data_IF_418323138493
#
_entry.id   IF_418323138493
#
_cell.length_a   1.000
_cell.length_b   1.000
_cell.length_c   1.000
_cell.angle_alpha   90.00
_cell.angle_beta   90.00
_cell.angle_gamma   90.00
#
_symmetry.space_group_name_H-M   'P 1'
#
loop_
_entity.id
_entity.type
_entity.pdbx_description
1 polymer ?
#
# COMPACT_ATOMS: atom_id res chain seq x y z
N UNK A 1 -24.28 9.38 27.76
CA UNK A 1 -23.93 9.97 26.67
C UNK A 1 -23.22 8.79 26.10
N UNK A 2 -23.30 7.71 25.26
CA UNK A 2 -23.00 7.10 24.62
C UNK A 2 -22.04 7.31 23.38
N UNK A 3 -20.93 7.32 23.35
CA UNK A 3 -19.64 7.19 22.39
C UNK A 3 -20.00 6.50 21.47
N UNK A 4 -19.98 7.63 20.09
CA UNK A 4 -20.58 6.36 18.70
C UNK A 4 -19.90 5.48 18.40
N UNK A 5 -20.19 4.66 18.21
CA UNK A 5 -19.63 2.89 17.89
C UNK A 5 -19.09 3.21 16.80
N UNK A 6 -19.65 3.76 15.66
CA UNK A 6 -19.84 3.95 14.21
C UNK A 6 -18.70 4.38 13.15
N UNK A 7 -17.46 4.78 14.28
CA UNK A 7 -16.37 5.39 13.76
C UNK A 7 -15.22 4.61 13.44
N UNK A 8 -15.60 3.86 14.53
CA UNK A 8 -14.31 2.99 14.95
C UNK A 8 -13.45 1.06 14.24
N UNK A 9 -15.42 0.62 13.92
CA UNK A 9 -15.77 -0.16 13.01
C UNK A 9 -14.89 0.17 11.37
N UNK A 10 -15.88 1.29 10.79
CA UNK A 10 -15.34 1.57 9.59
C UNK A 10 -13.59 2.10 9.24
N UNK A 11 -12.81 1.94 9.97
CA UNK A 11 -11.52 2.26 10.14
C UNK A 11 -11.15 0.61 10.40
N UNK A 12 -11.15 0.08 11.03
CA UNK A 12 -10.82 -1.70 10.86
C UNK A 12 -11.58 -2.43 9.20
N UNK A 13 -12.26 -2.35 8.82
CA UNK A 13 -12.50 -2.32 7.68
C UNK A 13 -12.16 -1.94 6.39
N UNK A 14 -11.66 -1.09 6.90
CA UNK A 14 -10.50 -0.32 5.64
C UNK A 14 -9.22 -0.47 5.47
N UNK A 15 -8.93 -0.55 6.83
CA UNK A 15 -7.25 -2.03 7.12
C UNK A 15 -7.14 -2.77 6.46
N UNK A 16 -8.51 -3.83 6.32
CA UNK A 16 -8.65 -5.42 6.19
C UNK A 16 -8.10 -5.36 4.54
N UNK A 17 -8.36 -3.95 3.83
CA UNK A 17 -8.73 -4.20 2.44
C UNK A 17 -7.23 -5.08 1.90
N UNK A 18 -7.05 -5.07 0.55
CA UNK A 18 -6.15 -5.19 -0.25
C UNK A 18 -5.64 -4.08 -0.41
N UNK A 19 -4.03 -3.94 -1.30
CA UNK A 19 -3.35 -2.61 -1.70
C UNK A 19 -4.41 -2.29 -3.13
N UNK A 20 -5.10 -3.31 -4.02
CA UNK A 20 -5.66 -3.10 -4.97
C UNK A 20 -7.33 -2.70 -4.84
N UNK A 21 -7.35 -3.38 -3.57
CA UNK A 21 -8.85 -2.91 -3.25
C UNK A 21 -8.89 -1.28 -2.72
N UNK A 22 -7.78 -1.13 -1.96
CA UNK A 22 -7.79 -0.02 -1.10
C UNK A 22 -7.55 1.29 -2.49
N UNK A 23 -6.40 0.95 -3.64
CA UNK A 23 -6.02 2.22 -4.10
C UNK A 23 -7.52 2.04 -5.54
N UNK A 24 -8.01 1.48 -6.14
CA UNK A 24 -9.19 1.20 -6.65
C UNK A 24 -10.05 2.69 -5.75
N UNK A 25 -10.69 1.91 -4.11
CA UNK A 25 -11.60 2.84 -3.88
C UNK A 25 -10.91 4.42 -3.50
N UNK A 26 -9.50 4.36 -3.34
CA UNK A 26 -8.63 5.87 -3.27
C UNK A 26 -9.19 6.85 -4.81
N UNK A 27 -9.00 5.73 -5.60
CA UNK A 27 -9.12 6.44 -7.11
C UNK A 27 -10.87 6.85 -7.64
N UNK A 28 -11.79 6.15 -6.94
CA UNK A 28 -12.78 6.48 -6.82
C UNK A 28 -13.29 8.01 -6.56
N UNK A 29 -12.77 8.30 -4.92
CA UNK A 29 -12.86 9.00 -4.30
C UNK A 29 -12.29 10.41 -4.94
N UNK A 30 -11.12 10.07 -5.20
CA UNK A 30 -10.12 11.58 -5.94
C UNK A 30 -11.01 11.78 -7.12
N UNK A 31 -11.24 10.74 -7.81
CA UNK A 31 -12.52 11.10 -9.12
C UNK A 31 -14.01 11.94 -8.93
N UNK A 32 -14.56 11.40 -7.39
CA UNK A 32 -15.41 12.16 -6.79
C UNK A 32 -15.21 13.70 -7.08
N UNK A 33 -13.63 14.10 -5.61
CA UNK A 33 -13.52 15.09 -5.43
C UNK A 33 -13.12 16.26 -6.73
N UNK A 34 -12.33 15.66 -7.83
CA UNK A 34 -12.30 16.32 -8.76
C UNK A 34 -13.30 16.52 -9.92
N UNK A 35 -14.61 16.12 -9.95
CA UNK A 35 -15.95 16.29 -10.56
C UNK A 35 -16.20 18.04 -9.89
N UNK A 36 -16.07 18.10 -8.42
CA UNK A 36 -16.56 19.36 -8.34
C UNK A 36 -18.19 19.59 -7.73
N UNK A 37 -18.70 18.43 -7.83
CA UNK A 37 -20.40 18.08 -7.77
C UNK A 37 -20.30 18.23 -6.47
N UNK A 38 -19.53 17.73 -5.32
CA UNK A 38 -19.76 17.98 -4.18
C UNK A 38 -20.30 18.95 -3.42
N UNK A 39 -21.38 18.78 -2.39
CA UNK A 39 -21.53 19.58 -1.32
C UNK A 39 -20.06 19.88 -0.24
N UNK A 40 -19.87 21.21 0.47
CA UNK A 40 -19.09 21.24 1.07
C UNK A 40 -18.54 19.78 2.18
N UNK A 41 -19.59 19.83 2.77
CA UNK A 41 -19.92 18.88 3.79
C UNK A 41 -19.23 17.20 3.18
N UNK A 42 -19.98 17.02 1.72
CA UNK A 42 -19.75 15.55 1.13
C UNK A 42 -17.99 15.71 0.53
N UNK A 43 -17.24 17.05 0.38
CA UNK A 43 -16.36 17.32 -0.05
C UNK A 43 -15.41 17.24 1.04
N UNK A 44 -14.89 17.14 2.37
CA UNK A 44 -14.79 17.18 3.43
C UNK A 44 -14.80 15.38 4.02
N UNK A 45 -16.00 14.81 3.63
CA UNK A 45 -15.99 13.32 4.31
C UNK A 45 -15.55 12.44 3.47
N UNK A 46 -15.38 12.87 1.51
CA UNK A 46 -14.36 12.27 0.93
C UNK A 46 -13.43 12.74 1.11
N UNK A 47 -12.51 13.84 1.34
CA UNK A 47 -11.09 14.14 1.64
C UNK A 47 -10.63 13.01 3.01
N UNK A 48 -11.89 12.81 3.85
CA UNK A 48 -11.12 12.21 5.16
C UNK A 48 -11.20 10.90 4.77
N UNK A 49 -11.76 10.46 3.58
CA UNK A 49 -11.84 8.85 3.37
C UNK A 49 -10.70 8.50 2.48
N UNK A 50 -10.49 9.73 1.48
CA UNK A 50 -9.43 9.41 0.59
C UNK A 50 -7.94 9.51 1.67
N UNK A 51 -8.11 10.44 2.57
CA UNK A 51 -6.63 10.21 3.48
C UNK A 51 -6.58 9.08 4.32
N UNK A 52 -7.79 8.11 4.46
CA UNK A 52 -7.56 7.08 5.01
C UNK A 52 -7.13 5.62 4.43
N UNK A 53 -8.03 5.88 3.01
CA UNK A 53 -7.31 5.19 2.36
C UNK A 53 -5.42 5.10 1.38
N UNK A 54 -5.20 6.16 1.52
CA UNK A 54 -3.91 6.53 0.80
C UNK A 54 -3.22 6.25 2.05
N UNK A 55 -3.83 5.99 3.41
CA UNK A 55 -2.56 5.85 4.55
C UNK A 55 -2.10 4.28 4.51
N UNK A 56 -3.82 3.38 4.33
CA UNK A 56 -3.43 2.09 4.44
C UNK A 56 -2.81 1.83 2.94
N UNK A 57 -2.86 2.23 2.21
CA UNK A 57 -2.02 2.28 0.35
C UNK A 57 -0.70 2.36 1.10
N UNK A 58 -0.23 3.47 1.75
CA UNK A 58 1.49 3.57 2.62
C UNK A 58 1.52 2.33 3.13
N UNK A 59 1.02 1.91 4.38
CA UNK A 59 1.56 0.82 5.16
C UNK A 59 1.79 -0.67 4.76
N UNK A 60 0.81 -0.76 3.30
CA UNK A 60 1.00 -2.23 2.51
C UNK A 60 2.40 -2.06 1.85
N UNK A 61 2.46 -0.94 1.24
CA UNK A 61 3.82 -1.18 0.26
C UNK A 61 4.73 -0.86 1.17
N UNK A 62 5.00 -0.64 2.80
CA UNK A 62 6.18 -0.66 3.53
C UNK A 62 6.59 -1.83 4.20
N UNK A 63 5.26 -2.48 4.67
CA UNK A 63 4.83 -4.29 4.84
C UNK A 63 5.56 -4.77 3.80
N UNK A 64 5.50 -4.58 2.59
CA UNK A 64 6.09 -5.49 1.45
C UNK A 64 7.28 -4.79 1.51
N UNK A 65 7.96 -3.27 1.89
CA UNK A 65 9.71 -3.42 1.15
C UNK A 65 10.40 -3.89 2.93
N UNK A 66 9.50 -3.54 4.02
CA UNK A 66 10.41 -4.43 5.21
C UNK A 66 10.42 -5.96 5.04
N UNK A 67 9.43 -6.35 4.16
CA UNK A 67 9.30 -8.07 3.65
C UNK A 67 10.47 -8.23 2.94
N UNK A 68 11.02 -7.81 1.93
CA UNK A 68 11.93 -7.54 1.03
C UNK A 68 13.28 -7.15 1.76
N UNK A 69 13.31 -6.43 2.43
CA UNK A 69 14.42 -6.08 3.41
C UNK A 69 15.24 -7.14 3.94
N UNK A 70 14.16 -7.75 4.66
CA UNK A 70 14.32 -9.11 5.45
C UNK A 70 15.24 -10.30 4.82
N UNK A 71 14.48 -10.46 3.55
CA UNK A 71 14.90 -10.96 2.57
C UNK A 71 16.11 -11.07 2.16
N UNK A 72 16.38 -10.30 1.63
CA UNK A 72 17.90 -9.21 1.01
C UNK A 72 18.67 -9.51 2.11
N UNK A 73 18.35 -9.24 3.56
CA UNK A 73 19.62 -9.53 4.09
C UNK A 73 19.59 -11.05 4.61
N UNK A 74 18.89 -11.64 4.31
CA UNK A 74 19.11 -13.21 4.94
C UNK A 74 19.99 -13.41 3.87
N UNK A 75 19.57 -13.31 2.23
CA UNK A 75 20.89 -13.91 1.32
C UNK A 75 22.02 -13.94 1.30
N UNK A 76 22.44 -12.42 2.08
CA UNK A 76 23.89 -11.96 2.46
C UNK A 76 24.60 -12.84 3.57
N UNK A 77 23.96 -13.30 3.90
CA UNK A 77 24.80 -14.23 5.51
C UNK A 77 24.62 -15.77 4.76
N UNK A 78 24.05 -16.08 3.97
CA UNK A 78 23.74 -17.56 3.40
C UNK A 78 23.38 -18.18 1.72
N UNK A 79 23.49 -16.70 1.03
CA UNK A 79 23.06 -17.20 -0.49
C UNK A 79 24.14 -17.30 -1.67
N UNK A 80 24.25 -17.69 -2.28
CA UNK A 80 25.03 -18.17 -3.27
C UNK A 80 25.97 -17.33 -3.63
N UNK A 81 27.49 -17.46 -3.77
CA UNK A 81 28.52 -16.54 -4.16
C UNK A 81 28.16 -16.74 -5.67
N UNK A 82 27.63 -15.57 -6.50
CA UNK A 82 28.08 -14.79 -7.76
C UNK A 82 29.43 -15.37 -8.30
N UNK A 83 29.91 -16.14 -8.15
CA UNK A 83 31.12 -16.38 -8.79
C UNK A 83 31.42 -16.06 -10.45
N UNK A 84 32.32 -14.64 -10.88
CA UNK A 84 32.11 -14.46 -11.92
C UNK A 84 32.49 -15.40 -12.94
N UNK A 85 31.03 -14.81 -14.13
CA UNK A 85 31.17 -15.74 -15.53
C UNK A 85 32.47 -15.59 -15.97
N UNK A 86 33.35 -16.81 -16.02
CA UNK A 86 34.42 -17.12 -17.42
C UNK A 86 34.25 -17.80 -18.20
N UNK A 87 33.47 -17.49 -19.16
CA UNK A 87 33.77 -18.19 -20.54
C UNK A 87 34.60 -18.81 -21.04
N UNK A 88 34.65 -20.11 -20.36
CA UNK A 88 35.70 -21.02 -21.39
C UNK A 88 35.99 -20.47 -23.02
N UNK A 89 37.07 -20.29 -22.54
CA UNK A 89 37.69 -20.08 -23.88
C UNK A 89 37.30 -21.18 -25.08
N UNK A 90 36.40 -20.96 -25.79
CA UNK A 90 36.09 -21.75 -26.94
C UNK A 90 37.53 -22.91 -27.27
N UNK A 91 37.62 -24.13 -26.96
CA UNK A 91 38.59 -24.73 -27.72
C UNK A 91 38.15 -25.17 -29.38
N UNK A 92 39.40 -24.77 -30.47
CA UNK A 92 39.26 -25.38 -31.52
C UNK A 92 38.46 -26.32 -32.00
#
# INVERSE_FOLDING_TARGET
>A
MEAPKSAEEKTADLESLSFEAALKQLEGVVGQLEKGELSLENSLKAFQEGTQLAAVCRRKLDEVQQSLQILTQNTDENGPRLEPFHPEAGRD
#
